data_IF_273284763192
#
_entry.id   IF_273284763192
#
_cell.length_a   1.000
_cell.length_b   1.000
_cell.length_c   1.000
_cell.angle_alpha   90.00
_cell.angle_beta   90.00
_cell.angle_gamma   90.00
#
_symmetry.space_group_name_H-M   'P 1'
#
loop_
_entity.id
_entity.type
_entity.pdbx_description
1 polymer ?
#
# COMPACT_ATOMS: atom_id res chain seq x y z
N UNK A 1 3.16 10.07 68.57
CA UNK A 1 3.65 8.76 68.22
C UNK A 1 2.43 8.08 67.09
N UNK A 2 0.42 8.90 67.55
CA UNK A 2 -0.04 8.54 66.01
C UNK A 2 0.39 9.39 65.04
N UNK A 3 0.82 10.91 65.08
CA UNK A 3 0.50 11.57 64.03
C UNK A 3 2.47 11.24 63.36
N UNK A 4 3.36 10.29 64.18
CA UNK A 4 4.61 10.17 63.40
C UNK A 4 4.14 8.97 62.45
N UNK A 5 3.32 8.20 63.56
CA UNK A 5 3.24 7.01 62.13
C UNK A 5 2.33 6.92 61.29
N UNK A 6 1.69 7.85 60.70
CA UNK A 6 0.60 8.51 60.30
C UNK A 6 1.62 9.28 58.69
N UNK A 7 2.71 9.78 59.56
CA UNK A 7 3.54 10.57 58.50
C UNK A 7 4.53 9.64 57.96
N UNK A 8 5.10 8.38 58.15
CA UNK A 8 5.86 7.76 57.68
C UNK A 8 5.01 6.46 57.09
N UNK A 9 3.86 6.38 57.17
CA UNK A 9 2.61 6.00 56.21
C UNK A 9 2.54 6.89 54.85
N UNK A 10 2.47 8.02 55.35
CA UNK A 10 2.36 8.59 53.78
C UNK A 10 3.40 8.73 53.18
N UNK A 11 4.80 8.93 53.92
CA UNK A 11 6.01 9.18 53.12
C UNK A 11 6.52 7.70 51.98
N UNK A 12 5.78 6.88 52.67
CA UNK A 12 5.75 4.88 52.28
C UNK A 12 4.96 5.06 51.03
N UNK A 13 3.88 5.73 50.97
CA UNK A 13 2.73 5.37 49.93
C UNK A 13 3.52 6.72 49.27
N UNK A 14 3.73 7.28 49.12
CA UNK A 14 4.47 8.78 48.02
C UNK A 14 5.31 8.15 47.17
N UNK A 15 6.58 7.59 48.26
CA UNK A 15 7.22 6.57 47.34
C UNK A 15 7.03 5.90 46.46
N UNK A 16 5.86 4.59 46.91
CA UNK A 16 5.05 3.91 46.27
C UNK A 16 3.98 3.88 44.44
N UNK A 17 4.07 5.85 45.11
CA UNK A 17 3.46 6.04 43.95
C UNK A 17 4.39 6.74 42.78
N UNK A 18 5.52 7.41 43.18
CA UNK A 18 6.59 7.85 42.56
C UNK A 18 6.90 6.77 41.53
N UNK A 19 7.33 5.87 41.98
CA UNK A 19 7.93 4.41 40.94
C UNK A 19 6.32 3.67 40.37
N UNK A 20 5.14 3.15 40.56
CA UNK A 20 4.29 3.26 39.82
C UNK A 20 4.68 4.40 38.91
N UNK A 21 4.06 5.72 38.51
CA UNK A 21 4.43 6.69 37.92
C UNK A 21 5.70 6.45 36.67
N UNK A 22 6.86 6.26 37.37
CA UNK A 22 7.56 6.47 36.66
C UNK A 22 7.74 4.63 35.73
N UNK A 23 6.92 4.05 36.09
CA UNK A 23 7.00 2.59 35.43
C UNK A 23 6.19 2.61 34.44
N UNK A 24 4.52 3.66 34.74
CA UNK A 24 3.86 3.30 33.80
C UNK A 24 4.21 4.05 32.72
N UNK A 25 5.00 5.63 32.83
CA UNK A 25 5.49 6.48 31.87
C UNK A 25 6.17 6.08 30.75
N UNK A 26 7.18 5.07 31.38
CA UNK A 26 8.20 3.96 31.10
C UNK A 26 7.58 3.03 29.77
N UNK A 27 6.43 2.31 29.60
CA UNK A 27 5.67 1.79 29.55
C UNK A 27 4.97 2.14 28.13
N UNK A 28 4.43 3.52 28.42
CA UNK A 28 3.58 4.40 27.40
C UNK A 28 4.65 4.52 26.58
N UNK A 29 5.65 5.76 26.83
CA UNK A 29 6.87 5.64 25.46
C UNK A 29 7.15 4.58 25.13
N UNK A 30 7.31 3.35 25.43
CA UNK A 30 7.91 2.30 24.39
C UNK A 30 6.84 1.48 24.03
N UNK A 31 4.98 1.87 24.15
CA UNK A 31 4.16 1.22 23.47
C UNK A 31 4.06 2.51 22.29
N UNK A 32 4.56 3.52 22.00
CA UNK A 32 4.30 4.73 21.62
C UNK A 32 5.43 4.35 20.38
N UNK A 33 6.96 4.16 20.60
CA UNK A 33 7.32 4.04 19.80
C UNK A 33 7.28 2.25 19.11
N UNK A 34 7.11 1.06 19.81
CA UNK A 34 6.36 0.20 19.00
C UNK A 34 5.81 0.26 18.37
N UNK A 35 4.48 1.15 18.35
CA UNK A 35 2.96 1.39 17.73
C UNK A 35 3.62 2.01 16.66
N UNK A 36 4.50 3.19 16.74
CA UNK A 36 4.48 3.94 15.33
C UNK A 36 5.84 3.31 14.59
N UNK A 37 6.04 1.88 15.08
CA UNK A 37 7.10 1.27 13.79
C UNK A 37 6.62 0.47 13.51
N UNK A 38 5.71 0.18 14.12
CA UNK A 38 4.68 -1.38 13.03
C UNK A 38 3.65 -0.43 12.51
N UNK A 39 2.98 0.65 12.86
CA UNK A 39 2.22 1.55 11.75
C UNK A 39 2.79 1.90 10.76
N UNK A 40 4.19 2.53 10.94
CA UNK A 40 5.37 2.87 9.70
C UNK A 40 5.77 1.76 8.69
N UNK A 41 5.99 0.69 9.50
CA UNK A 41 5.68 -0.98 8.81
C UNK A 41 4.83 -0.80 7.54
N UNK A 42 3.70 -0.79 8.56
CA UNK A 42 2.31 -1.44 7.66
C UNK A 42 2.22 -0.42 6.42
N UNK A 43 2.24 0.96 6.23
CA UNK A 43 2.32 2.04 5.55
C UNK A 43 3.33 1.37 4.65
N UNK A 44 4.48 0.83 4.93
CA UNK A 44 5.57 0.63 3.77
C UNK A 44 5.31 -0.35 2.81
N UNK A 45 4.63 -1.60 3.74
CA UNK A 45 3.81 -2.95 3.22
C UNK A 45 2.61 -2.68 2.27
N UNK A 46 1.83 -1.70 2.77
CA UNK A 46 0.78 -1.15 1.84
C UNK A 46 1.25 -0.59 0.83
N UNK A 47 1.96 0.40 0.49
CA UNK A 47 2.88 1.13 -0.98
C UNK A 47 3.79 0.34 -1.36
N UNK A 48 4.05 -0.41 -0.83
CA UNK A 48 4.73 -1.57 -1.80
C UNK A 48 4.02 -2.80 -2.67
N UNK A 49 3.09 -3.32 -1.75
CA UNK A 49 2.23 -3.85 -1.95
C UNK A 49 1.52 -3.20 -3.71
N UNK A 50 1.02 -2.16 -3.15
CA UNK A 50 0.03 -1.41 -4.30
C UNK A 50 1.24 -1.34 -5.43
N UNK A 51 2.42 -0.75 -5.19
CA UNK A 51 3.14 -0.76 -6.21
C UNK A 51 3.45 -1.83 -7.08
N UNK A 52 3.52 -3.00 -6.53
CA UNK A 52 3.64 -4.17 -7.10
C UNK A 52 2.88 -4.84 -7.93
N UNK A 53 1.75 -4.71 -7.40
CA UNK A 53 -0.16 -4.62 -8.07
C UNK A 53 -0.32 -4.08 -9.60
N UNK A 54 0.18 -3.00 -8.94
CA UNK A 54 0.17 -2.12 -10.57
C UNK A 54 1.22 -2.88 -11.27
N UNK A 55 2.15 -3.03 -11.16
CA UNK A 55 3.65 -3.64 -12.02
C UNK A 55 2.90 -4.98 -12.63
N UNK A 56 2.47 -5.49 -11.93
CA UNK A 56 1.90 -7.56 -11.97
C UNK A 56 0.73 -6.90 -12.91
N UNK A 57 0.13 -6.09 -12.28
CA UNK A 57 -1.43 -5.92 -13.26
C UNK A 57 -1.07 -5.60 -14.87
N UNK A 58 -0.38 -4.96 -15.05
CA UNK A 58 0.67 -4.34 -16.51
C UNK A 58 1.15 -5.67 -17.32
N UNK A 59 2.00 -6.73 -16.36
CA UNK A 59 2.73 -7.64 -16.87
C UNK A 59 1.69 -8.65 -17.38
N UNK A 60 0.75 -9.01 -16.64
CA UNK A 60 -0.38 -9.67 -16.87
C UNK A 60 -1.32 -9.88 -18.11
N UNK A 61 -1.58 -8.25 -18.42
CA UNK A 61 -1.82 -7.68 -19.23
C UNK A 61 -2.26 -8.35 -20.76
N UNK A 62 -1.04 -8.84 -21.16
CA UNK A 62 -0.28 -10.15 -22.23
C UNK A 62 0.08 -9.12 -23.35
N UNK A 63 -1.40 -9.04 -23.69
CA UNK A 63 -1.95 -7.97 -24.78
C UNK A 63 -2.85 -6.94 -24.80
N UNK A 64 -2.89 -5.60 -24.68
CA UNK A 64 -3.72 -4.81 -24.40
C UNK A 64 -4.04 -4.32 -25.83
N UNK A 65 -5.45 -3.98 -26.21
CA UNK A 65 -6.06 -3.67 -27.55
C UNK A 65 -5.88 -1.93 -27.41
N UNK A 66 -5.93 -1.75 -28.52
CA UNK A 66 -5.35 -0.30 -29.00
C UNK A 66 -6.38 -0.19 -30.21
N UNK A 67 -7.23 0.62 -30.22
CA UNK A 67 -7.39 0.91 -32.01
C UNK A 67 -6.64 2.65 -32.52
N UNK A 68 -6.19 2.51 -33.71
CA UNK A 68 -5.58 3.53 -34.29
C UNK A 68 -6.97 4.51 -34.41
N UNK A 69 -6.27 5.73 -34.18
CA UNK A 69 -6.98 6.88 -34.38
C UNK A 69 -6.94 7.53 -35.85
N UNK A 70 -5.80 6.94 -36.55
CA UNK A 70 -5.88 7.91 -37.86
C UNK A 70 -6.37 6.81 -38.70
N UNK A 71 -5.80 5.50 -38.99
CA UNK A 71 -6.30 4.29 -40.05
C UNK A 71 -7.78 3.63 -39.18
N UNK A 72 -7.92 3.61 -37.85
CA UNK A 72 -9.04 2.86 -37.21
C UNK A 72 -8.81 1.16 -36.96
N UNK A 73 -8.11 1.05 -37.49
CA UNK A 73 -7.11 -0.32 -37.11
C UNK A 73 -6.76 -0.67 -35.44
N UNK A 74 -7.51 -2.17 -35.36
CA UNK A 74 -7.54 -2.27 -34.08
C UNK A 74 -6.22 -3.05 -34.17
N UNK A 75 -5.22 -3.37 -33.23
CA UNK A 75 -4.02 -4.01 -32.95
C UNK A 75 -4.04 -4.03 -31.44
N UNK A 76 -2.86 -5.27 -31.15
CA UNK A 76 -2.87 -5.54 -29.42
C UNK A 76 -1.26 -5.30 -29.67
N UNK A 77 -0.88 -4.98 -28.17
CA UNK A 77 0.25 -4.40 -28.11
C UNK A 77 0.78 -5.09 -27.04
N UNK A 78 1.83 -5.65 -26.84
CA UNK A 78 1.88 -6.39 -25.22
C UNK A 78 2.40 -5.43 -24.58
N UNK A 79 1.71 -6.10 -23.33
CA UNK A 79 2.10 -4.76 -21.97
C UNK A 79 3.72 -4.51 -21.36
N UNK A 80 4.44 -5.48 -22.06
CA UNK A 80 5.81 -5.16 -21.26
C UNK A 80 6.13 -4.16 -22.04
N UNK A 81 5.75 -4.04 -23.24
CA UNK A 81 6.42 -2.52 -23.87
C UNK A 81 6.24 -1.16 -23.60
N UNK A 82 4.64 -1.00 -22.73
CA UNK A 82 4.61 -0.08 -21.48
C UNK A 82 5.12 -0.37 -20.97
N UNK A 83 5.50 -1.23 -19.87
CA UNK A 83 6.46 -0.95 -19.24
C UNK A 83 7.48 -0.63 -19.69
N UNK A 84 8.60 -1.18 -20.73
CA UNK A 84 9.98 -0.50 -21.01
C UNK A 84 10.15 0.78 -21.59
N UNK A 85 8.60 0.98 -22.19
CA UNK A 85 8.60 2.78 -22.30
C UNK A 85 7.85 3.54 -21.49
N UNK A 86 8.14 3.74 -20.43
CA UNK A 86 7.41 4.66 -19.27
C UNK A 86 7.21 6.55 -19.96
N UNK A 87 7.85 6.67 -20.64
CA UNK A 87 7.91 7.68 -21.40
C UNK A 87 6.58 8.09 -22.31
N UNK A 88 5.92 6.97 -22.66
CA UNK A 88 5.22 7.35 -23.75
C UNK A 88 3.68 8.09 -23.51
N UNK A 89 3.51 9.04 -24.47
CA UNK A 89 2.58 10.38 -23.95
C UNK A 89 1.09 9.67 -23.89
N UNK A 90 0.72 9.96 -22.65
CA UNK A 90 -0.85 8.96 -21.85
C UNK A 90 -1.94 10.76 -22.06
N UNK A 91 -2.88 10.24 -22.65
CA UNK A 91 -4.24 11.45 -22.98
C UNK A 91 -4.84 10.84 -21.76
N UNK A 92 -5.37 11.05 -20.80
CA UNK A 92 -7.02 10.55 -20.17
C UNK A 92 -8.29 11.32 -21.02
N UNK A 93 -8.92 10.45 -21.78
CA UNK A 93 -10.05 11.16 -22.41
C UNK A 93 -11.57 10.78 -21.57
N UNK A 94 -11.66 11.80 -20.61
CA UNK A 94 -12.72 10.93 -19.80
C UNK A 94 -14.17 11.15 -20.76
N UNK A 95 -14.89 10.08 -20.34
CA UNK A 95 -16.38 10.09 -21.94
C UNK A 95 -17.26 11.01 -21.47
N UNK A 96 -17.02 12.22 -21.15
CA UNK A 96 -17.80 13.26 -21.54
C UNK A 96 -18.11 13.82 -22.46
N UNK A 97 -19.08 13.49 -22.79
CA UNK A 97 -20.25 14.37 -24.30
C UNK A 97 -19.91 12.98 -25.50
N UNK A 98 -19.88 12.18 -25.69
CA UNK A 98 -20.77 11.76 -26.63
C UNK A 98 -21.79 10.72 -26.46
N UNK A 99 -23.43 11.64 -26.65
CA UNK A 99 -24.88 11.20 -27.07
C UNK A 99 -25.08 10.25 -26.23
N UNK A 100 -25.73 10.18 -24.95
CA UNK A 100 -27.08 9.95 -24.41
C UNK A 100 -26.58 9.28 -23.13
N UNK A 101 -27.34 9.93 -22.02
CA UNK A 101 -28.10 9.04 -21.03
C UNK A 101 -26.99 7.84 -20.46
N UNK A 102 -26.26 8.21 -19.61
CA UNK A 102 -25.46 7.17 -18.74
C UNK A 102 -24.05 7.18 -18.00
N UNK A 103 -24.23 6.72 -16.61
CA UNK A 103 -23.40 7.77 -15.45
C UNK A 103 -22.09 6.27 -15.36
N UNK A 104 -21.95 6.21 -16.69
CA UNK A 104 -20.85 5.00 -16.96
C UNK A 104 -20.41 5.12 -17.89
N UNK A 105 -19.64 6.69 -18.33
CA UNK A 105 -18.75 6.87 -18.96
C UNK A 105 -17.25 5.89 -19.01
N UNK A 106 -16.74 4.56 -19.48
CA UNK A 106 -15.36 4.44 -19.54
C UNK A 106 -14.20 5.27 -19.99
N UNK A 107 -13.52 5.59 -18.89
CA UNK A 107 -12.35 6.32 -18.77
C UNK A 107 -11.51 6.00 -20.26
N UNK A 108 -11.35 6.78 -21.08
CA UNK A 108 -10.69 6.26 -22.46
C UNK A 108 -9.34 6.50 -22.22
N UNK A 109 -8.55 5.52 -22.15
CA UNK A 109 -6.65 6.44 -22.09
C UNK A 109 -6.33 6.26 -23.79
N UNK A 110 -5.74 7.63 -23.82
CA UNK A 110 -5.15 6.98 -25.22
C UNK A 110 -3.55 7.27 -24.86
N UNK A 111 -2.97 6.47 -26.43
CA UNK A 111 -1.10 7.13 -25.65
C UNK A 111 -0.97 7.23 -27.16
N UNK A 112 0.25 7.99 -27.44
CA UNK A 112 0.87 8.06 -28.38
C UNK A 112 1.90 6.78 -29.05
N UNK A 113 1.34 5.83 -30.12
CA UNK A 113 1.76 5.10 -30.88
C UNK A 113 2.14 4.89 -31.87
N UNK A 114 3.38 4.28 -32.66
CA UNK A 114 3.38 3.84 -33.55
C UNK A 114 2.18 2.57 -34.35
N UNK A 115 1.28 3.00 -35.14
CA UNK A 115 0.90 1.99 -35.71
C UNK A 115 1.37 0.69 -36.45
N UNK A 116 1.44 -0.76 -36.48
CA UNK A 116 1.71 -1.59 -36.92
C UNK A 116 1.17 -1.31 -38.34
N UNK A 117 -0.34 -1.11 -38.40
CA UNK A 117 -0.64 -1.34 -39.80
C UNK A 117 -0.24 0.03 -40.70
N UNK A 118 -0.48 1.33 -40.41
CA UNK A 118 -0.43 2.63 -40.83
C UNK A 118 0.85 2.67 -40.83
N UNK A 119 2.12 2.51 -39.91
CA UNK A 119 3.21 2.80 -39.78
C UNK A 119 3.16 4.41 -39.24
N UNK A 120 2.05 5.20 -39.26
CA UNK A 120 2.17 6.45 -38.77
C UNK A 120 1.91 6.68 -37.16
N UNK A 121 3.00 7.72 -36.54
CA UNK A 121 2.44 8.08 -35.18
C UNK A 121 1.28 8.36 -34.98
N UNK A 122 0.49 7.86 -34.36
CA UNK A 122 -0.97 8.56 -34.13
C UNK A 122 -0.93 8.04 -32.55
N UNK A 123 -2.28 8.89 -32.02
CA UNK A 123 -2.95 8.68 -30.81
C UNK A 123 -3.92 7.47 -30.76
N UNK A 124 -3.78 6.19 -30.43
CA UNK A 124 -4.59 5.29 -30.27
C UNK A 124 -4.90 4.91 -28.68
N UNK A 125 -6.24 4.58 -28.99
CA UNK A 125 -7.14 4.32 -27.72
C UNK A 125 -7.35 3.36 -27.31
N UNK A 126 -7.29 3.27 -25.94
CA UNK A 126 -7.19 1.79 -25.05
C UNK A 126 -8.40 2.10 -24.45
N UNK A 127 -9.31 0.83 -24.48
CA UNK A 127 -10.38 0.71 -23.61
C UNK A 127 -10.38 0.13 -21.99
N UNK A 128 -10.43 1.01 -20.77
CA UNK A 128 -10.30 0.87 -19.92
C UNK A 128 -10.82 -0.78 -19.39
N UNK A 129 -12.07 -1.17 -19.75
CA UNK A 129 -12.61 -1.81 -19.32
C UNK A 129 -12.38 -3.09 -19.20
N UNK A 130 -11.48 -3.80 -20.18
CA UNK A 130 -10.70 -4.88 -19.90
C UNK A 130 -9.88 -4.87 -18.98
N UNK A 131 -8.86 -3.80 -19.36
CA UNK A 131 -7.87 -3.80 -17.77
C UNK A 131 -8.10 -3.99 -16.60
N UNK A 132 -9.86 -3.44 -16.34
CA UNK A 132 -9.93 -3.37 -15.30
C UNK A 132 -10.40 -4.78 -14.41
N UNK A 133 -10.39 -6.23 -15.06
CA UNK A 133 -10.58 -7.16 -14.96
C UNK A 133 -9.72 -7.91 -14.91
N UNK A 134 -8.26 -7.59 -15.33
CA UNK A 134 -6.80 -7.84 -15.35
C UNK A 134 -6.17 -7.54 -13.91
N UNK A 135 -7.03 -6.60 -13.30
CA UNK A 135 -6.16 -5.69 -12.10
C UNK A 135 -6.05 -6.84 -10.74
N UNK A 136 -7.67 -7.53 -10.94
CA UNK A 136 -8.01 -8.04 -9.61
C UNK A 136 -7.49 -9.43 -9.21
N UNK A 137 -7.66 -10.18 -10.90
CA UNK A 137 -6.72 -11.56 -10.59
C UNK A 137 -5.30 -11.09 -10.42
N UNK A 138 -4.62 -10.52 -10.75
CA UNK A 138 -2.99 -9.61 -10.59
C UNK A 138 -2.79 -9.20 -9.18
N UNK A 139 -3.87 -9.19 -8.37
CA UNK A 139 -3.56 -8.52 -7.02
C UNK A 139 -3.59 -9.42 -6.12
N UNK A 140 -4.30 -10.69 -6.27
CA UNK A 140 -4.53 -11.83 -5.60
C UNK A 140 -3.26 -12.69 -6.02
N UNK A 141 -2.56 -13.13 -7.04
CA UNK A 141 -1.65 -13.72 -6.92
C UNK A 141 -0.45 -12.92 -6.57
N UNK A 142 0.05 -11.46 -7.11
CA UNK A 142 0.91 -10.78 -6.61
C UNK A 142 1.07 -10.89 -4.76
N UNK A 143 -0.28 -10.66 -4.01
CA UNK A 143 -0.70 -10.40 -2.74
C UNK A 143 -0.50 -11.82 -2.30
N UNK A 144 -0.61 -13.30 -2.78
CA UNK A 144 -0.54 -14.67 -2.51
C UNK A 144 1.10 -15.15 -2.13
N UNK A 145 2.15 -14.07 -3.23
CA UNK A 145 3.40 -14.13 -2.91
C UNK A 145 4.38 -13.52 -1.76
N UNK A 146 3.59 -12.54 -2.11
CA UNK A 146 4.08 -11.62 -0.73
C UNK A 146 3.99 -11.00 0.54
N UNK A 147 2.26 -11.67 0.84
CA UNK A 147 2.21 -11.70 2.09
C UNK A 147 2.83 -12.45 3.15
N UNK A 148 2.76 -13.59 2.66
CA UNK A 148 3.49 -14.53 3.59
C UNK A 148 5.16 -14.10 4.55
N UNK A 149 5.58 -13.67 3.13
CA UNK A 149 6.89 -12.32 3.71
C UNK A 149 6.39 -11.20 4.60
N UNK A 150 5.62 -10.59 4.39
CA UNK A 150 5.55 -9.57 5.47
C UNK A 150 4.57 -10.24 6.95
N UNK A 151 3.89 -11.28 6.73
CA UNK A 151 3.56 -11.62 7.71
C UNK A 151 4.88 -12.00 8.89
N UNK A 152 5.71 -12.71 8.50
CA UNK A 152 6.84 -13.25 8.76
C UNK A 152 7.50 -12.01 9.51
N UNK A 153 8.16 -11.18 8.86
CA UNK A 153 8.60 -10.27 9.46
C UNK A 153 7.94 -9.54 10.69
N UNK A 154 6.44 -8.90 10.82
CA UNK A 154 5.66 -8.53 11.72
C UNK A 154 5.62 -9.60 12.56
N UNK A 155 5.50 -11.08 12.86
CA UNK A 155 5.63 -11.47 13.59
C UNK A 155 6.77 -11.75 14.56
N UNK A 156 7.95 -11.41 13.61
CA UNK A 156 9.43 -11.40 14.19
C UNK A 156 9.21 -9.83 14.89
N UNK A 157 9.09 -8.57 14.78
CA UNK A 157 8.77 -7.61 15.46
C UNK A 157 7.57 -7.93 16.52
N UNK A 158 6.30 -8.44 16.46
CA UNK A 158 5.53 -8.60 17.34
C UNK A 158 6.36 -9.49 18.76
N UNK A 159 6.97 -10.40 18.64
CA UNK A 159 7.80 -11.34 19.40
C UNK A 159 9.09 -10.62 19.85
N UNK A 160 9.54 -9.66 19.35
CA UNK A 160 10.75 -8.82 19.96
C UNK A 160 10.14 -7.68 20.35
N UNK A 161 8.75 -7.17 20.16
CA UNK A 161 8.50 -6.00 21.37
C UNK A 161 7.98 -6.84 22.19
N UNK A 162 7.36 -8.09 22.21
CA UNK A 162 6.91 -9.02 23.38
C UNK A 162 7.98 -9.48 24.43
N UNK A 163 8.49 -9.82 23.94
CA UNK A 163 10.11 -9.96 24.72
C UNK A 163 10.52 -8.79 25.11
N UNK A 164 10.97 -7.77 24.86
CA UNK A 164 11.69 -6.31 25.10
C UNK A 164 10.50 -5.97 26.39
N UNK A 165 9.23 -5.99 26.27
CA UNK A 165 8.11 -5.63 27.25
C UNK A 165 8.31 -6.21 28.23
N UNK A 166 8.38 -7.82 28.18
CA UNK A 166 7.85 -8.76 29.63
C UNK A 166 9.32 -8.60 30.34
N UNK A 167 10.85 -8.64 29.44
CA UNK A 167 11.97 -8.08 30.29
C UNK A 167 12.12 -6.95 30.78
N UNK A 168 11.13 -5.70 30.08
CA UNK A 168 11.37 -4.63 31.27
C UNK A 168 10.26 -4.95 32.37
N UNK A 169 9.32 -5.91 32.27
CA UNK A 169 8.34 -5.75 33.74
C UNK A 169 9.30 -6.97 34.47
N UNK A 170 9.87 -7.46 34.50
CA UNK A 170 10.91 -8.41 35.06
C UNK A 170 12.01 -7.36 35.66
N UNK A 171 12.54 -6.86 34.82
CA UNK A 171 13.61 -5.75 35.41
C UNK A 171 13.06 -4.54 36.19
N UNK A 172 11.78 -4.44 35.60
CA UNK A 172 11.06 -3.37 36.76
C UNK A 172 10.55 -3.65 37.25
N UNK A 173 10.11 -4.82 37.90
CA UNK A 173 9.60 -5.28 39.40
C UNK A 173 10.02 -5.21 40.59
#
# INVERSE_FOLDING_TARGET
MIDELRQEMLAEQAQRLARLELRSRIHMIGLLIWGTLLLGWMIYCFVKLMVMANRTAIMQAGTIPFTCGTCGAAFDLPAEYLVKHPFIPKKSISAGAVGGSGLHGTVRMSRRLRCPVCGKKAWCRQDMRETGKIGANSFIEAARRIIPKFFLVEAVIVAAGGAFFTLLRIVLR
#
